data_IF_479326505181
#
_entry.id   IF_479326505181
#
_cell.length_a   1.000
_cell.length_b   1.000
_cell.length_c   1.000
_cell.angle_alpha   90.00
_cell.angle_beta   90.00
_cell.angle_gamma   90.00
#
_symmetry.space_group_name_H-M   'P 1'
#
loop_
_entity.id
_entity.type
_entity.pdbx_description
1 polymer ?
#
# COMPACT_ATOMS: atom_id res chain seq x y z
N UNK A 1 -9.74 -1.18 -21.50
CA UNK A 1 -8.84 -1.09 -20.19
C UNK A 1 -10.30 -1.46 -18.79
N UNK A 2 -10.32 -2.11 -17.94
CA UNK A 2 -11.15 -2.47 -16.82
C UNK A 2 -11.39 -0.69 -16.30
N UNK A 3 -12.49 0.05 -16.12
CA UNK A 3 -13.23 1.10 -15.08
C UNK A 3 -13.07 0.00 -13.80
N UNK A 4 -11.99 1.06 -12.88
CA UNK A 4 -12.37 0.63 -11.76
C UNK A 4 -12.24 1.79 -10.72
N UNK A 5 -12.98 1.80 -9.58
CA UNK A 5 -12.13 2.50 -8.33
C UNK A 5 -12.13 1.86 -7.19
N UNK A 6 -11.93 2.83 -6.36
CA UNK A 6 -10.72 2.58 -5.51
C UNK A 6 -11.44 3.14 -3.69
N UNK A 7 -11.87 2.10 -3.01
CA UNK A 7 -12.72 2.78 -2.00
C UNK A 7 -11.84 2.07 -0.58
N UNK A 8 -11.68 2.75 0.44
CA UNK A 8 -11.11 2.54 2.14
C UNK A 8 -12.06 1.62 2.58
N UNK A 9 -11.65 0.83 3.15
CA UNK A 9 -12.17 -0.28 3.90
C UNK A 9 -12.38 0.11 5.18
N UNK A 10 -13.83 0.27 5.91
CA UNK A 10 -14.13 0.52 7.06
C UNK A 10 -13.88 -0.88 7.73
N UNK A 11 -12.75 -1.21 8.73
CA UNK A 11 -12.45 -2.36 9.52
C UNK A 11 -12.80 -2.33 10.79
N UNK A 12 -12.73 -3.10 11.25
CA UNK A 12 -13.45 -3.63 12.97
C UNK A 12 -11.83 -3.26 14.19
N UNK A 13 -10.73 -3.67 13.68
CA UNK A 13 -9.63 -3.63 14.12
C UNK A 13 -9.01 -2.55 14.36
N UNK A 14 -8.32 -1.99 15.24
CA UNK A 14 -7.95 -1.11 15.49
C UNK A 14 -6.61 -0.92 14.99
N UNK A 15 -6.32 0.26 14.38
CA UNK A 15 -5.15 1.10 13.41
C UNK A 15 -4.46 -0.13 12.47
N UNK A 16 -6.14 -0.70 11.86
CA UNK A 16 -5.35 -1.89 10.73
C UNK A 16 -6.60 -1.07 9.60
N UNK A 17 -5.60 -0.92 8.41
CA UNK A 17 -6.51 0.66 7.39
C UNK A 17 -6.35 -0.31 6.30
N UNK A 18 -7.25 -0.09 5.04
CA UNK A 18 -7.03 -1.52 3.98
C UNK A 18 -7.72 -0.19 3.18
N UNK A 19 -7.56 -0.39 1.27
CA UNK A 19 -8.13 -0.18 0.71
C UNK A 19 -8.71 -1.37 -0.29
N UNK A 20 -9.78 -1.29 -0.89
CA UNK A 20 -9.98 -2.04 -2.28
C UNK A 20 -10.76 -1.78 -3.33
N UNK A 21 -10.21 -2.14 -5.35
CA UNK A 21 -10.56 -2.04 -5.73
C UNK A 21 -11.62 -2.45 -6.38
N UNK A 22 -12.38 -1.78 -6.75
CA UNK A 22 -13.95 -2.68 -7.46
C UNK A 22 -14.10 -2.19 -8.56
N UNK A 23 -14.45 -3.23 -9.41
CA UNK A 23 -14.80 -3.10 -11.03
C UNK A 23 -16.24 -2.22 -10.99
N UNK A 24 -16.86 -1.67 -12.06
CA UNK A 24 -18.47 -1.21 -11.82
C UNK A 24 -19.34 -2.01 -11.78
N UNK A 25 -18.94 -3.23 -11.81
CA UNK A 25 -20.41 -4.03 -11.24
C UNK A 25 -19.61 -4.56 -9.66
N UNK A 26 -19.05 -4.08 -8.84
CA UNK A 26 -18.73 -4.35 -7.71
C UNK A 26 -17.92 -5.18 -7.50
N UNK A 27 -17.07 -6.00 -8.59
CA UNK A 27 -16.09 -7.40 -8.54
C UNK A 27 -15.17 -7.02 -7.58
N UNK A 28 -14.60 -7.24 -6.44
CA UNK A 28 -13.24 -6.93 -6.15
C UNK A 28 -12.20 -7.49 -6.72
N UNK A 29 -11.41 -6.42 -7.24
CA UNK A 29 -9.99 -6.94 -8.03
C UNK A 29 -8.90 -6.79 -7.65
N UNK A 30 -8.53 -6.00 -6.61
CA UNK A 30 -7.44 -5.53 -6.15
C UNK A 30 -7.87 -5.15 -4.59
N UNK A 31 -6.68 -5.38 -3.71
CA UNK A 31 -6.63 -4.76 -2.56
C UNK A 31 -5.18 -4.54 -1.63
N UNK A 32 -4.98 -3.39 -0.68
CA UNK A 32 -4.10 -3.12 -0.31
C UNK A 32 -4.26 -2.71 1.39
N UNK A 33 -3.29 -3.05 2.51
CA UNK A 33 -3.50 -2.91 3.74
C UNK A 33 -2.23 -2.35 4.41
N UNK A 34 -2.39 -1.63 5.61
CA UNK A 34 -1.28 -1.26 6.31
C UNK A 34 -1.98 -1.22 7.74
N UNK A 35 -0.82 -1.60 8.42
CA UNK A 35 -0.63 -1.29 9.76
C UNK A 35 -0.13 -0.68 10.46
N UNK A 36 -0.88 0.31 11.44
CA UNK A 36 -0.32 1.35 12.59
C UNK A 36 0.70 0.44 13.41
N UNK A 37 1.37 0.57 14.03
CA UNK A 37 2.16 0.22 15.18
C UNK A 37 2.52 0.97 16.07
N UNK A 38 3.33 0.46 17.18
CA UNK A 38 4.23 1.10 18.48
C UNK A 38 5.56 2.33 17.80
N UNK A 39 5.32 3.03 18.40
CA UNK A 39 6.79 3.33 18.27
C UNK A 39 6.64 4.69 16.59
N UNK A 40 5.75 5.10 16.64
CA UNK A 40 5.45 5.67 14.86
C UNK A 40 5.84 4.97 13.75
N UNK A 41 5.68 3.33 14.06
CA UNK A 41 5.77 2.89 12.68
C UNK A 41 4.87 2.24 11.68
N UNK A 42 4.88 2.30 10.23
CA UNK A 42 4.06 1.34 10.16
C UNK A 42 4.05 0.69 8.64
N UNK A 43 3.28 -0.29 9.24
CA UNK A 43 3.50 -1.90 8.29
C UNK A 43 2.62 -1.62 6.98
N UNK A 44 3.22 -1.56 6.26
CA UNK A 44 2.55 -1.97 4.34
C UNK A 44 2.58 -3.15 4.37
N UNK A 45 1.35 -4.27 3.98
CA UNK A 45 1.18 -5.36 3.53
C UNK A 45 -0.16 -5.59 2.90
N UNK A 46 -0.03 -6.68 2.47
CA UNK A 46 -1.25 -7.25 1.82
C UNK A 46 -2.16 -6.92 0.63
N UNK A 47 -0.40 -6.37 -0.70
CA UNK A 47 -0.72 -5.57 -1.33
C UNK A 47 -1.45 -7.21 -2.58
N UNK A 48 -2.81 -7.30 -3.34
CA UNK A 48 -3.12 -8.27 -3.90
C UNK A 48 -3.99 -7.61 -5.23
N UNK A 49 -4.11 -7.98 -6.46
CA UNK A 49 -4.58 -7.22 -7.62
C UNK A 49 -4.81 -9.05 -8.21
N UNK A 50 -6.25 -9.15 -8.54
CA UNK A 50 -6.28 -10.44 -9.38
C UNK A 50 -5.66 -10.80 -10.54
N UNK A 51 -5.30 -11.98 -11.13
CA UNK A 51 -4.51 -11.99 -12.28
C UNK A 51 -4.96 -11.58 -13.66
N UNK A 52 -6.54 -11.86 -13.82
CA UNK A 52 -7.54 -11.10 -14.78
C UNK A 52 -7.09 -9.55 -15.09
N UNK A 53 -6.42 -8.93 -13.70
CA UNK A 53 -6.68 -7.33 -14.19
C UNK A 53 -5.69 -6.47 -13.78
N UNK A 54 -4.15 -7.67 -13.81
CA UNK A 54 -2.78 -7.26 -13.93
C UNK A 54 -2.78 -6.88 -14.74
N UNK A 55 -1.77 -5.64 -14.69
CA UNK A 55 -1.13 -4.68 -15.83
C UNK A 55 -2.22 -3.41 -16.07
N UNK A 56 -3.27 -3.20 -15.18
CA UNK A 56 -4.58 -1.99 -16.01
C UNK A 56 -4.05 -1.10 -14.91
N UNK A 57 -3.01 -0.89 -14.22
CA UNK A 57 -3.26 0.28 -13.32
C UNK A 57 -3.79 0.07 -11.76
N UNK A 58 -4.49 -0.84 -11.44
CA UNK A 58 -5.12 -1.09 -10.28
C UNK A 58 -3.95 -1.38 -9.23
N UNK A 59 -2.85 -1.63 -8.78
CA UNK A 59 -2.12 -1.71 -7.88
C UNK A 59 -1.25 -0.47 -7.85
N UNK A 60 -0.94 0.68 -9.27
CA UNK A 60 -0.57 1.63 -8.96
C UNK A 60 -1.39 2.44 -8.16
N UNK A 61 -2.72 2.38 -8.72
CA UNK A 61 -4.08 3.58 -7.72
C UNK A 61 -4.00 2.96 -6.35
N UNK A 62 -4.17 1.66 -6.10
CA UNK A 62 -4.17 1.34 -4.61
C UNK A 62 -2.86 1.86 -3.98
N UNK A 63 -1.69 1.50 -4.45
CA UNK A 63 0.06 2.26 -3.96
C UNK A 63 -0.47 3.98 -3.62
N UNK A 64 -0.88 4.66 -4.57
CA UNK A 64 -1.15 5.98 -4.27
C UNK A 64 -2.05 6.33 -3.33
N UNK A 65 -3.38 5.73 -3.40
CA UNK A 65 -4.44 6.03 -2.29
C UNK A 65 -4.46 6.13 -0.81
N UNK A 66 -3.19 4.63 -0.22
CA UNK A 66 -2.73 4.43 0.42
C UNK A 66 -1.79 5.42 1.23
N UNK A 67 -0.92 5.74 -0.25
CA UNK A 67 0.27 6.73 0.00
C UNK A 67 -0.12 8.32 0.48
N UNK A 68 -0.93 8.52 -0.12
CA UNK A 68 -1.56 9.76 -0.34
C UNK A 68 -2.28 9.87 1.80
N UNK A 69 -3.10 8.61 1.92
CA UNK A 69 -3.21 8.94 3.30
C UNK A 69 -2.24 8.69 4.11
N UNK A 70 -1.55 8.14 4.11
CA UNK A 70 -0.33 8.31 5.17
C UNK A 70 0.28 9.24 5.25
N UNK A 71 1.08 10.45 4.14
CA UNK A 71 1.59 11.38 4.05
C UNK A 71 0.75 12.28 4.63
N UNK A 72 -0.44 12.56 4.54
CA UNK A 72 -1.33 13.64 5.10
C UNK A 72 -1.75 12.98 6.74
N UNK A 73 -2.08 11.82 7.21
CA UNK A 73 -2.39 11.61 8.41
C UNK A 73 -1.10 10.70 9.52
N UNK A 74 0.28 10.91 8.81
CA UNK A 74 1.43 9.93 9.22
C UNK A 74 2.24 10.19 9.50
N UNK A 75 2.74 11.82 8.95
CA UNK A 75 3.98 12.36 8.67
C UNK A 75 4.95 12.46 9.89
N UNK A 76 6.35 11.53 9.46
CA UNK A 76 7.23 11.57 10.51
C UNK A 76 7.49 9.96 10.76
N UNK A 77 6.39 9.49 10.45
CA UNK A 77 6.41 7.69 10.49
C UNK A 77 7.16 7.01 9.84
N UNK A 78 8.07 5.47 10.57
CA UNK A 78 8.71 4.71 9.60
C UNK A 78 7.35 3.89 8.61
N UNK A 79 7.44 4.16 7.49
CA UNK A 79 6.47 2.82 7.12
C UNK A 79 7.95 1.47 6.13
N UNK A 80 7.75 0.38 6.99
CA UNK A 80 8.41 -0.61 6.36
C UNK A 80 7.24 -1.64 5.43
N UNK A 81 7.93 -2.59 4.84
CA UNK A 81 7.42 -3.93 4.36
C UNK A 81 8.32 -4.83 4.21
N UNK A 82 7.84 -5.55 3.87
CA UNK A 82 8.51 -7.05 3.90
C UNK A 82 8.31 -7.97 2.54
N UNK A 83 9.34 -7.45 1.49
CA UNK A 83 8.61 -7.47 0.20
C UNK A 83 9.35 -8.61 -0.40
N UNK A 84 8.52 -8.86 -1.69
CA UNK A 84 8.91 -10.05 -1.96
C UNK A 84 9.18 -9.50 -3.18
N UNK A 85 9.98 -10.30 -4.16
CA UNK A 85 11.57 -9.85 -5.09
C UNK A 85 10.49 -8.88 -6.16
N UNK A 86 9.48 -9.48 -6.74
CA UNK A 86 8.80 -8.93 -7.92
C UNK A 86 8.44 -7.47 -7.37
N UNK A 87 8.40 -6.76 -5.68
CA UNK A 87 8.12 -5.10 -6.16
C UNK A 87 9.24 -4.50 -5.28
N UNK A 88 10.08 -5.70 -5.08
CA UNK A 88 11.71 -4.83 -4.53
C UNK A 88 12.01 -3.37 -5.28
N UNK A 89 12.20 -3.73 -6.67
CA UNK A 89 12.41 -2.26 -7.20
C UNK A 89 11.32 -1.06 -7.59
N UNK A 90 9.96 -1.58 -7.08
CA UNK A 90 9.07 -0.68 -6.99
C UNK A 90 9.14 -0.19 -5.87
N UNK A 91 9.37 -0.45 -4.86
CA UNK A 91 9.78 -0.17 -3.44
C UNK A 91 10.83 0.87 -3.49
N UNK A 92 11.71 0.26 -4.22
CA UNK A 92 12.76 1.37 -4.13
C UNK A 92 12.80 2.63 -4.96
N UNK A 93 11.91 2.64 -6.21
CA UNK A 93 11.61 3.88 -6.97
C UNK A 93 10.70 4.95 -5.68
N UNK A 94 9.88 4.18 -5.23
CA UNK A 94 9.29 4.89 -3.80
C UNK A 94 9.95 5.38 -2.64
N UNK A 95 11.36 5.14 -2.88
CA UNK A 95 12.30 5.84 -1.61
C UNK A 95 12.37 4.94 -0.56
N UNK A 96 12.04 3.69 -0.48
CA UNK A 96 12.54 2.36 0.43
C UNK A 96 14.08 2.06 0.01
N UNK A 97 14.51 2.42 1.66
CA UNK A 97 15.74 1.17 1.17
C UNK A 97 15.35 0.20 2.22
N UNK A 98 16.84 -1.01 1.22
CA UNK A 98 16.73 -2.30 2.04
C UNK A 98 17.33 -1.92 3.48
N UNK A 99 16.74 -3.09 4.42
CA UNK A 99 17.28 -3.03 5.83
C UNK A 99 18.35 -4.33 5.60
N UNK A 100 18.34 -4.79 6.86
CA UNK A 100 19.92 -5.63 7.15
C UNK A 100 19.44 -7.25 6.16
N UNK A 101 17.99 -7.55 5.94
CA UNK A 101 17.53 -8.55 4.84
C UNK A 101 17.12 -7.94 3.86
N UNK A 102 17.37 -8.82 2.84
CA UNK A 102 16.70 -8.58 1.35
C UNK A 102 15.23 -8.39 1.15
N UNK A 103 14.64 -8.40 1.91
CA UNK A 103 13.12 -8.39 2.28
C UNK A 103 12.78 -7.45 2.31
N UNK A 104 13.54 -6.72 3.86
CA UNK A 104 12.74 -5.39 4.49
C UNK A 104 13.08 -4.39 4.01
N UNK A 105 12.17 -3.21 3.48
CA UNK A 105 12.15 -2.43 3.03
C UNK A 105 11.67 -0.72 4.54
N UNK A 106 12.11 -0.06 4.17
CA UNK A 106 11.27 0.78 5.06
C UNK A 106 11.96 2.52 4.79
N UNK A 107 10.83 3.55 5.02
CA UNK A 107 10.98 4.72 4.90
C UNK A 107 10.12 5.42 5.88
N UNK A 108 10.76 7.14 6.13
CA UNK A 108 9.99 7.31 6.80
C UNK A 108 9.05 8.39 5.69
N UNK A 109 8.06 8.46 6.43
CA UNK A 109 6.84 9.10 5.55
C UNK A 109 7.47 11.09 6.06
N UNK A 110 7.50 11.36 4.65
CA UNK A 110 7.33 12.93 4.38
C UNK A 110 5.69 13.55 3.85
N UNK A 111 5.32 14.65 4.65
CA UNK A 111 3.98 15.44 3.95
C UNK A 111 5.02 16.43 2.63
N UNK A 112 5.42 15.67 1.20
CA UNK A 112 6.44 16.79 0.66
C UNK A 112 4.94 17.26 -0.82
N UNK A 113 3.84 17.44 -0.40
CA UNK A 113 2.82 18.22 -0.81
C UNK A 113 1.87 17.19 -1.62
#
# INVERSE_FOLDING_TARGET
MTDFKVIKIKTNAQNLYGWLALTNTDQPVGHIFMQVELDNKIKFMDAWVSDEFRRQGIFTALWETRWKYVKKNFEGYKAYAWALPMIINLLRKKGFDEGDTCVYMEKVIKNEG
#
